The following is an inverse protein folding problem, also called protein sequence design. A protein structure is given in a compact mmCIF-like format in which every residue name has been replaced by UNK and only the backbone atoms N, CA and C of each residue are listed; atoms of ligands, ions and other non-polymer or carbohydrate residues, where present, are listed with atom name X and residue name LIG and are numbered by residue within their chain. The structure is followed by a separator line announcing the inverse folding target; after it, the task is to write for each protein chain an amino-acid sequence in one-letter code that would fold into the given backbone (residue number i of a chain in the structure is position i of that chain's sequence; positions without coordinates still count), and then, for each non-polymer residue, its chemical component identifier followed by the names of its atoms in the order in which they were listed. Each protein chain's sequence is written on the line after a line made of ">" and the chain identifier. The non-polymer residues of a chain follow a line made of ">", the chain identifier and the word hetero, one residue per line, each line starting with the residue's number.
data_IF_112379468051
#
_entry.id   IF_112379468051
#
_cell.length_a   1.000
_cell.length_b   1.000
_cell.length_c   1.000
_cell.angle_alpha   90.00
_cell.angle_beta   90.00
_cell.angle_gamma   90.00
#
_symmetry.space_group_name_H-M   'P 1'
#
loop_
_entity.id
_entity.type
_entity.pdbx_description
1 polymer ?
#
# COMPACT_ATOMS: atom_id res chain seq x y z
N UNK A 1 -3.28 0.47 13.36
CA UNK A 1 -4.08 0.96 11.62
C UNK A 1 -3.25 2.20 11.86
N UNK A 2 -1.95 2.00 10.62
CA UNK A 2 -1.70 2.53 9.85
C UNK A 2 -2.04 3.21 9.00
N UNK A 3 -2.17 4.57 8.36
CA UNK A 3 -3.03 5.10 7.59
C UNK A 3 -2.11 6.00 5.99
N UNK A 4 -1.97 5.76 5.41
CA UNK A 4 -1.52 6.35 3.98
C UNK A 4 -2.54 7.30 3.36
N UNK A 5 -2.11 8.48 3.22
CA UNK A 5 -2.71 9.57 2.32
C UNK A 5 -2.38 10.17 1.41
N UNK A 6 -3.54 10.67 -0.19
CA UNK A 6 -3.10 10.87 -0.61
C UNK A 6 -4.55 11.74 -0.88
N UNK A 7 -4.33 13.54 -0.51
CA UNK A 7 -5.39 14.41 -0.45
C UNK A 7 -6.63 13.67 0.47
N UNK A 8 -7.73 13.63 -0.33
CA UNK A 8 -8.68 12.75 0.83
C UNK A 8 -8.78 11.23 0.71
N UNK A 9 -8.51 10.50 -0.65
CA UNK A 9 -8.29 9.69 -0.67
C UNK A 9 -7.03 8.62 0.71
N UNK A 10 -7.27 7.40 0.69
CA UNK A 10 -6.48 6.87 1.76
C UNK A 10 -6.69 5.25 1.78
N UNK A 11 -5.18 5.05 1.40
CA UNK A 11 -5.01 3.30 2.28
C UNK A 11 -4.53 3.02 3.65
N UNK A 12 -5.71 2.40 4.18
CA UNK A 12 -5.17 1.83 5.41
C UNK A 12 -4.95 0.05 5.71
N UNK A 13 -4.14 -0.19 6.80
CA UNK A 13 -3.70 -1.57 6.89
C UNK A 13 -3.44 -1.70 8.41
N UNK A 14 -4.38 -2.61 8.74
CA UNK A 14 -4.31 -3.23 10.30
C UNK A 14 -3.89 -4.10 10.50
N UNK A 15 -2.56 -4.66 11.92
CA UNK A 15 -2.81 -5.67 11.98
C UNK A 15 -3.57 -6.72 12.80
N UNK A 16 -4.44 -7.47 12.68
CA UNK A 16 -5.47 -7.93 13.06
C UNK A 16 -5.43 -9.26 13.77
N UNK A 17 -4.84 -10.49 13.88
CA UNK A 17 -4.39 -11.47 14.25
C UNK A 17 -3.07 -12.46 13.94
N UNK A 18 -2.80 -13.47 14.95
CA UNK A 18 -2.05 -14.24 14.43
C UNK A 18 -2.88 -15.71 14.92
N UNK A 19 -3.36 -16.39 13.78
CA UNK A 19 -3.24 -17.72 14.50
C UNK A 19 -3.35 -19.10 13.49
N UNK A 20 -2.51 -19.89 13.60
CA UNK A 20 -2.18 -21.43 13.15
C UNK A 20 -0.73 -20.85 12.28
N UNK A 21 0.21 -20.18 12.60
CA UNK A 21 1.35 -19.07 12.03
C UNK A 21 0.85 -18.26 11.05
N UNK A 22 -0.21 -17.88 10.89
CA UNK A 22 -1.02 -16.85 9.62
C UNK A 22 -1.03 -15.58 10.94
N UNK A 23 -0.18 -14.56 9.95
CA UNK A 23 -0.43 -12.76 10.18
C UNK A 23 -1.73 -12.11 9.47
N UNK A 24 -2.74 -12.11 10.03
CA UNK A 24 -3.79 -11.37 9.57
C UNK A 24 -3.66 -10.19 9.34
N UNK A 25 -4.32 -9.38 7.96
CA UNK A 25 -4.77 -8.03 8.27
C UNK A 25 -5.93 -7.81 7.88
N UNK A 26 -6.34 -6.44 8.11
CA UNK A 26 -7.01 -5.74 7.50
C UNK A 26 -7.15 -5.01 6.22
N UNK A 27 -7.58 -4.36 5.74
CA UNK A 27 -7.08 -3.61 4.26
C UNK A 27 -8.36 -2.59 4.42
N UNK A 28 -7.96 -1.48 4.19
CA UNK A 28 -9.79 -0.30 3.93
C UNK A 28 -9.46 0.80 2.54
N UNK A 29 -10.13 0.69 1.75
CA UNK A 29 -9.77 1.57 0.87
C UNK A 29 -10.93 3.00 1.19
N UNK A 30 -10.43 4.48 1.60
CA UNK A 30 -11.33 5.17 2.45
C UNK A 30 -11.24 6.41 1.03
N UNK A 31 -12.36 7.16 1.54
CA UNK A 31 -12.07 8.60 1.25
C UNK A 31 -13.04 9.26 2.08
N UNK A 32 -12.06 10.25 2.38
CA UNK A 32 -12.39 11.40 3.87
C UNK A 32 -12.87 10.25 5.19
N UNK A 33 -12.23 9.24 4.85
CA UNK A 33 -12.71 8.35 6.11
C UNK A 33 -13.86 7.68 5.71
N UNK A 34 -14.42 7.98 4.85
CA UNK A 34 -15.49 6.73 4.87
C UNK A 34 -14.95 5.83 3.54
N UNK A 35 -15.26 4.53 4.08
CA UNK A 35 -15.09 3.33 3.48
C UNK A 35 -16.01 3.28 1.50
N UNK A 36 -14.65 3.11 0.61
CA UNK A 36 -15.25 3.30 -0.98
C UNK A 36 -16.25 1.74 -1.19
N UNK A 37 -16.03 0.91 -0.06
CA UNK A 37 -16.81 -0.18 -1.12
C UNK A 37 -18.12 -0.68 0.41
N UNK A 38 -19.08 -1.00 -0.27
CA UNK A 38 -20.45 -1.26 0.26
C UNK A 38 -20.30 -2.97 0.47
N UNK A 39 -20.34 -3.44 1.98
CA UNK A 39 -20.29 -4.23 2.89
C UNK A 39 -21.20 -5.41 2.23
N UNK A 40 -22.25 -4.57 1.44
CA UNK A 40 -22.87 -6.17 0.41
C UNK A 40 -21.91 -6.66 -0.63
N UNK A 41 -21.68 -5.97 -1.20
CA UNK A 41 -21.19 -6.65 -2.38
C UNK A 41 -19.78 -7.82 -1.61
N UNK A 42 -19.29 -7.57 -0.66
CA UNK A 42 -17.85 -8.33 -0.16
C UNK A 42 -18.67 -9.21 0.48
N UNK A 43 -17.02 -10.23 0.45
CA UNK A 43 -17.41 -12.18 1.25
C UNK A 43 -17.44 -11.99 2.52
N UNK A 44 -18.63 -12.95 2.85
CA UNK A 44 -19.14 -13.20 4.52
C UNK A 44 -18.53 -14.54 5.02
N UNK A 45 -18.11 -15.09 3.88
CA UNK A 45 -17.93 -16.50 4.03
C UNK A 45 -17.60 -17.28 5.39
N UNK A 46 -17.67 -18.38 5.76
CA UNK A 46 -16.93 -18.37 7.21
C UNK A 46 -16.08 -17.45 7.96
N UNK A 47 -15.08 -18.21 8.99
CA UNK A 47 -14.78 -17.75 10.65
C UNK A 47 -13.81 -16.48 10.12
N UNK A 48 -12.97 -16.31 8.67
CA UNK A 48 -11.90 -15.36 8.56
C UNK A 48 -12.51 -14.36 8.17
N UNK A 49 -13.51 -14.37 6.92
CA UNK A 49 -14.47 -13.24 6.95
C UNK A 49 -15.37 -12.79 7.39
N UNK A 50 -16.32 -13.65 7.83
CA UNK A 50 -17.49 -13.22 9.25
C UNK A 50 -16.72 -12.23 10.54
N UNK A 51 -15.45 -12.51 10.75
CA UNK A 51 -15.20 -11.93 11.70
C UNK A 51 -14.38 -10.40 11.91
N UNK A 52 -14.08 -10.06 10.11
CA UNK A 52 -14.24 -8.36 9.62
C UNK A 52 -14.67 -7.58 9.73
N UNK A 53 -14.21 -6.52 10.29
CA UNK A 53 -14.84 -5.13 10.09
C UNK A 53 -15.44 -4.54 9.19
N UNK A 54 -16.57 -3.92 8.86
CA UNK A 54 -16.92 -3.12 8.22
C UNK A 54 -16.72 -2.53 6.78
N UNK A 55 -16.91 -2.72 5.72
CA UNK A 55 -15.95 -2.45 4.06
C UNK A 55 -14.19 -2.82 4.15
N UNK A 56 -13.49 -3.90 5.36
CA UNK A 56 -12.28 -4.21 5.28
C UNK A 56 -12.18 -5.35 4.01
N UNK A 57 -10.80 -5.86 3.35
CA UNK A 57 -10.62 -6.85 2.99
C UNK A 57 -9.96 -7.37 3.62
N UNK A 58 -9.88 -8.71 3.93
CA UNK A 58 -8.90 -9.81 4.53
C UNK A 58 -7.25 -10.38 3.69
N UNK A 59 -6.42 -10.48 4.30
CA UNK A 59 -5.19 -11.14 3.91
C UNK A 59 -4.16 -11.98 4.63
N UNK A 60 -4.00 -12.77 4.60
CA UNK A 60 -2.94 -13.07 5.47
C UNK A 60 -1.75 -13.83 4.75
N UNK A 61 -0.58 -13.33 5.49
CA UNK A 61 0.92 -13.97 5.14
C UNK A 61 1.33 -14.74 6.18
N UNK A 62 2.23 -16.10 5.91
CA UNK A 62 2.80 -16.94 6.31
C UNK A 62 3.91 -16.32 7.35
N UNK A 63 3.85 -17.17 8.53
CA UNK A 63 4.71 -17.12 9.90
C UNK A 63 5.07 -15.58 10.26
N UNK A 64 5.53 -14.68 9.60
CA UNK A 64 5.97 -13.20 9.51
C UNK A 64 4.89 -12.05 8.42
N UNK A 65 5.38 -10.92 9.35
CA UNK A 65 4.78 -9.86 8.21
C UNK A 65 5.93 -9.93 7.31
N UNK A 66 5.58 -9.76 5.59
CA UNK A 66 6.48 -9.33 4.75
C UNK A 66 6.02 -7.89 4.35
N UNK A 67 5.11 -7.29 4.53
CA UNK A 67 4.40 -5.89 4.22
C UNK A 67 5.53 -4.74 4.29
N UNK A 68 5.79 -4.72 5.69
CA UNK A 68 6.71 -3.83 6.39
C UNK A 68 8.43 -3.65 5.59
N UNK A 69 8.54 -4.95 5.48
CA UNK A 69 10.03 -5.11 5.12
C UNK A 69 10.34 -4.85 3.62
N UNK A 70 9.28 -5.37 2.96
CA UNK A 70 8.97 -4.87 1.16
C UNK A 70 8.99 -2.56 1.73
N UNK A 71 7.66 -2.37 2.35
CA UNK A 71 8.44 -0.80 2.34
C UNK A 71 9.31 -0.36 2.39
N UNK A 72 10.20 -0.87 3.70
CA UNK A 72 11.42 -0.17 3.68
C UNK A 72 11.95 -0.44 2.46
N UNK A 73 12.39 -1.37 2.09
CA UNK A 73 13.33 -2.17 0.85
C UNK A 73 13.32 -1.06 -0.42
N UNK A 74 11.74 -0.65 -0.93
CA UNK A 74 11.54 -0.10 -1.68
C UNK A 74 11.98 1.57 -1.62
N UNK A 75 11.77 1.63 -0.37
CA UNK A 75 12.59 3.38 0.35
C UNK A 75 13.72 3.50 0.66
N UNK A 76 14.39 2.40 1.03
CA UNK A 76 16.49 1.88 0.90
C UNK A 76 16.45 1.76 -0.62
N UNK A 77 15.86 1.88 -1.54
CA UNK A 77 16.30 1.01 -2.62
C UNK A 77 15.87 2.01 -3.81
N UNK A 78 14.68 2.76 -3.83
CA UNK A 78 14.55 3.66 -5.08
C UNK A 78 14.67 3.22 -6.20
N UNK A 79 13.61 1.67 -6.33
CA UNK A 79 13.93 0.18 -7.31
C UNK A 79 11.99 0.05 -7.20
N UNK A 80 11.20 0.13 -8.00
CA UNK A 80 10.11 -0.68 -8.42
C UNK A 80 9.98 -1.99 -7.81
N UNK A 81 8.76 -2.28 -6.96
CA UNK A 81 9.07 -3.84 -6.29
C UNK A 81 7.50 -3.97 -5.79
N UNK A 82 7.40 -4.90 -5.68
CA UNK A 82 5.80 -5.58 -5.55
C UNK A 82 6.03 -6.53 -4.38
N UNK A 83 4.92 -6.95 -3.19
CA UNK A 83 4.35 -7.50 -1.95
C UNK A 83 2.80 -8.03 -2.44
N UNK A 84 2.99 -9.38 -2.57
CA UNK A 84 2.12 -10.51 -2.17
C UNK A 84 1.83 -11.27 -1.21
N UNK A 85 0.72 -11.72 -0.58
CA UNK A 85 0.99 -12.60 0.41
C UNK A 85 1.02 -13.98 -0.06
N UNK A 86 0.81 -15.02 1.13
CA UNK A 86 0.90 -16.05 0.43
C UNK A 86 -0.18 -16.64 -0.29
N UNK A 87 -1.27 -16.05 0.59
CA UNK A 87 -2.77 -15.81 -0.05
C UNK A 87 -2.96 -14.63 -0.83
N UNK A 88 -3.47 -14.82 -1.72
CA UNK A 88 -3.00 -13.73 -3.06
C UNK A 88 -4.28 -12.75 -3.11
N UNK A 89 -4.80 -12.33 -1.96
CA UNK A 89 -6.28 -11.80 -2.00
C UNK A 89 -5.36 -9.84 -2.01
N UNK A 90 -4.19 -9.74 -2.42
CA UNK A 90 -3.80 -8.33 -2.02
C UNK A 90 -2.52 -8.84 -2.95
N UNK A 91 -1.96 -7.93 -4.02
CA UNK A 91 -1.06 -7.24 -4.83
C UNK A 91 -0.74 -5.36 -4.08
N UNK A 92 0.45 -5.33 -3.55
CA UNK A 92 0.69 -3.87 -3.16
C UNK A 92 2.03 -3.76 -4.45
N UNK A 93 2.23 -2.63 -4.97
CA UNK A 93 3.15 -2.39 -6.01
C UNK A 93 3.34 -0.96 -5.66
N UNK A 94 4.77 -0.22 -5.71
CA UNK A 94 5.62 0.85 -5.35
C UNK A 94 6.36 1.09 -6.87
N UNK A 95 6.22 2.26 -7.45
CA UNK A 95 7.24 2.34 -8.56
C UNK A 95 7.32 4.27 -7.93
N UNK A 96 8.75 4.32 -8.05
CA UNK A 96 9.49 6.15 -8.02
C UNK A 96 9.42 6.54 -8.96
N UNK A 97 9.24 7.76 -8.70
CA UNK A 97 8.85 8.99 -9.66
C UNK A 97 8.23 8.29 -10.80
N UNK A 98 7.14 7.24 -10.75
CA UNK A 98 6.36 6.86 -11.98
C UNK A 98 4.99 7.49 -11.81
N UNK A 99 4.60 7.59 -12.81
CA UNK A 99 2.90 8.30 -12.69
C UNK A 99 2.20 7.30 -13.83
N UNK A 100 1.17 6.79 -13.42
CA UNK A 100 0.04 5.70 -14.20
C UNK A 100 -0.76 6.78 -15.08
N UNK A 101 -0.79 5.86 -16.25
CA UNK A 101 -0.31 4.85 -16.91
C UNK A 101 1.51 5.19 -17.56
N UNK A 102 1.58 4.00 -17.02
CA UNK A 102 3.56 3.79 -17.42
C UNK A 102 3.79 3.35 -18.57
N UNK A 103 3.24 4.50 -19.17
CA UNK A 103 3.28 4.82 -21.05
C UNK A 103 4.00 6.07 -21.56
N UNK A 104 4.50 5.99 -22.52
CA UNK A 104 4.97 7.27 -23.18
C UNK A 104 3.30 8.65 -23.33
N UNK A 105 4.08 9.69 -22.54
CA UNK A 105 3.19 10.83 -22.19
C UNK A 105 2.77 10.68 -24.32
N UNK A 106 1.53 10.85 -24.74
CA UNK A 106 0.76 11.04 -25.86
C UNK A 106 0.76 12.48 -26.13
N UNK A 107 1.03 13.62 -25.25
CA UNK A 107 1.48 14.84 -25.42
C UNK A 107 2.98 15.46 -25.42
N UNK A 108 3.29 15.95 -26.17
CA UNK A 108 4.55 16.73 -26.06
C UNK A 108 4.35 18.21 -25.07
N UNK A 109 4.92 18.69 -24.78
CA UNK A 109 5.48 20.22 -23.74
C UNK A 109 6.28 20.63 -24.52
N UNK A 110 5.23 21.77 -25.78
CA UNK A 110 5.78 22.69 -26.48
C UNK A 110 5.87 23.94 -25.86
N UNK A 111 5.90 24.27 -24.80
CA UNK A 111 5.97 25.37 -23.97
C UNK A 111 5.76 25.46 -22.31
N UNK A 112 7.03 25.76 -21.87
CA UNK A 112 6.88 25.69 -20.39
C UNK A 112 7.60 27.21 -20.22
N UNK A 113 7.29 27.74 -18.99
CA UNK A 113 7.72 28.98 -18.62
C UNK A 113 9.07 28.81 -17.49
N UNK A 114 9.92 29.98 -18.02
CA UNK A 114 10.83 29.96 -17.92
C UNK A 114 11.12 29.57 -16.17
N UNK A 115 10.21 30.11 -15.49
CA UNK A 115 9.99 29.66 -13.99
C UNK A 115 10.15 28.90 -13.53
N UNK A 116 9.44 27.98 -14.55
CA UNK A 116 9.00 26.23 -14.25
C UNK A 116 9.88 25.56 -14.62
N UNK A 117 11.14 26.15 -16.02
CA UNK A 117 12.40 25.17 -16.23
C UNK A 117 13.24 25.18 -15.45
N UNK A 118 13.27 26.72 -14.62
CA UNK A 118 14.48 26.93 -13.40
C UNK A 118 13.97 26.07 -12.14
N UNK A 119 12.91 26.01 -11.57
CA UNK A 119 12.43 24.91 -11.14
C UNK A 119 12.85 23.80 -10.83
N UNK A 120 12.32 23.32 -12.74
CA UNK A 120 12.76 21.50 -12.93
C UNK A 120 14.08 21.06 -12.64
N UNK A 121 15.27 22.36 -12.99
CA UNK A 121 16.57 21.68 -13.13
C UNK A 121 17.15 22.20 -11.90
N UNK A 122 17.04 23.22 -10.95
CA UNK A 122 16.92 23.36 -9.61
C UNK A 122 17.07 22.16 -8.86
N UNK A 123 15.47 21.51 -9.08
CA UNK A 123 15.08 19.90 -8.45
C UNK A 123 15.82 18.76 -8.36
N UNK A 124 16.53 18.80 -10.19
CA UNK A 124 17.12 18.03 -10.54
C UNK A 124 18.68 18.06 -9.86
N UNK A 125 19.25 19.05 -10.24
CA UNK A 125 20.52 19.78 -9.35
C UNK A 125 20.65 18.98 -7.51
N UNK A 126 19.56 19.91 -6.71
CA UNK A 126 19.26 18.97 -5.42
C UNK A 126 19.28 18.21 -5.30
N UNK A 127 18.64 17.32 -6.55
CA UNK A 127 18.29 15.41 -6.10
C UNK A 127 19.71 14.88 -6.38
N UNK A 128 20.58 15.55 -7.22
CA UNK A 128 21.87 14.84 -7.76
C UNK A 128 22.60 15.37 -6.28
N UNK A 129 22.96 16.06 -5.69
CA UNK A 129 23.07 16.25 -4.64
C UNK A 129 22.96 15.48 -3.12
N UNK A 130 21.75 15.63 -3.14
CA UNK A 130 21.37 14.68 -1.86
C UNK A 130 20.93 13.45 -2.08
N UNK A 131 20.89 13.06 -3.42
CA UNK A 131 19.90 11.87 -3.47
C UNK A 131 18.62 11.47 -3.37
N UNK A 132 18.28 11.17 -2.30
CA UNK A 132 16.77 11.10 -1.89
C UNK A 132 16.09 12.67 -1.19
N UNK A 133 14.82 12.79 -2.04
CA UNK A 133 14.29 13.90 -1.39
C UNK A 133 12.90 13.76 -0.72
N UNK A 134 12.42 14.37 0.40
CA UNK A 134 11.08 14.01 1.13
C UNK A 134 9.77 13.83 0.47
N UNK A 135 9.83 15.38 -0.83
CA UNK A 135 8.98 14.94 -1.61
C UNK A 135 9.32 14.05 -2.93
N UNK A 136 10.20 13.29 -3.10
CA UNK A 136 10.21 12.50 -4.16
C UNK A 136 8.65 11.88 -4.02
N UNK A 137 8.16 11.44 -5.45
CA UNK A 137 6.88 11.10 -5.19
C UNK A 137 6.83 9.84 -5.73
N UNK A 138 6.09 8.77 -5.16
CA UNK A 138 5.69 6.95 -5.74
C UNK A 138 4.42 7.36 -5.66
N UNK A 139 3.72 6.08 -7.05
CA UNK A 139 2.91 5.94 -7.26
C UNK A 139 2.92 4.65 -6.75
N UNK A 140 1.58 4.30 -5.96
CA UNK A 140 1.31 3.44 -4.79
C UNK A 140 0.01 2.70 -5.39
N UNK A 141 -0.01 1.23 -5.74
CA UNK A 141 -1.03 0.82 -6.57
C UNK A 141 -1.52 -0.79 -5.55
N UNK A 142 -2.90 -0.66 -4.61
CA UNK A 142 -3.19 -1.43 -4.04
C UNK A 142 -4.17 -2.24 -5.67
N UNK A 143 -3.84 -3.94 -5.19
CA UNK A 143 -4.90 -4.57 -6.22
C UNK A 143 -5.95 -6.01 -5.39
N UNK A 144 -6.71 -5.42 -4.68
CA UNK A 144 -7.78 -6.60 -4.24
C UNK A 144 -8.19 -7.47 -5.09
N UNK A 145 -7.79 -8.75 -4.60
CA UNK A 145 -8.24 -9.82 -5.61
C UNK A 145 -9.88 -10.22 -5.85
N UNK A 146 -10.91 -10.44 -7.03
CA UNK A 146 -11.88 -10.65 -6.69
C UNK A 146 -12.79 -11.51 -5.98
N UNK A 147 -11.81 -12.79 -5.47
CA UNK A 147 -11.75 -13.50 -3.96
C UNK A 147 -12.64 -13.02 -3.09
N UNK A 148 -11.71 -11.30 -2.92
CA UNK A 148 -12.58 -10.61 -1.10
C UNK A 148 -14.38 -10.70 -1.51
N UNK A 149 -14.58 -10.84 -2.56
CA UNK A 149 -16.09 -10.27 -3.13
C UNK A 149 -17.35 -11.66 -2.82
N UNK A 150 -18.40 -10.99 -2.85
CA UNK A 150 -19.61 -12.26 -2.43
C UNK A 150 -19.80 -12.87 -3.79
N UNK A 151 -19.61 -14.38 -3.64
CA UNK A 151 -20.42 -15.55 -4.77
C UNK A 151 -19.09 -15.89 -5.52
N UNK A 152 -17.29 -15.34 -5.31
CA UNK A 152 -15.77 -15.96 -5.52
C UNK A 152 -15.67 -17.06 -4.85
N UNK A 153 -15.00 -18.21 -5.89
CA UNK A 153 -15.25 -19.10 -5.36
C UNK A 153 -13.57 -19.62 -5.50
N UNK A 154 -12.70 -18.77 -6.13
CA UNK A 154 -11.55 -19.03 -6.47
C UNK A 154 -10.78 -17.43 -6.24
N UNK A 155 -9.16 -17.30 -6.34
CA UNK A 155 -8.80 -16.78 -7.09
C UNK A 155 -8.64 -16.17 -8.52
N UNK A 156 -8.88 -14.93 -8.81
CA UNK A 156 -9.11 -14.75 -10.42
C UNK A 156 -7.82 -13.59 -10.90
N UNK A 157 -7.01 -13.22 -10.65
CA UNK A 157 -6.01 -12.66 -10.37
C UNK A 157 -6.38 -10.87 -11.10
N UNK A 158 -7.66 -10.74 -11.52
CA UNK A 158 -8.48 -9.53 -11.00
C UNK A 158 -9.11 -8.76 -10.58
N UNK A 159 -9.11 -7.63 -9.84
CA UNK A 159 -10.43 -6.67 -9.22
C UNK A 159 -10.42 -5.61 -9.17
N UNK A 160 -10.36 -5.13 -7.60
CA UNK A 160 -10.58 -3.99 -7.06
C UNK A 160 -8.90 -3.33 -7.17
N UNK A 161 -8.23 -2.12 -8.13
CA UNK A 161 -7.54 -1.65 -7.63
C UNK A 161 -7.91 -0.25 -7.50
N UNK A 162 -6.59 0.37 -6.17
CA UNK A 162 -6.72 2.02 -5.48
C UNK A 162 -5.26 1.87 -6.39
N UNK A 163 -5.29 3.55 -6.55
CA UNK A 163 -3.98 4.01 -7.32
C UNK A 163 -3.61 5.44 -6.12
N UNK A 164 -2.96 5.28 -5.82
CA UNK A 164 -2.37 7.06 -5.07
C UNK A 164 -1.11 7.38 -5.43
N UNK A 165 -0.88 8.57 -5.55
CA UNK A 165 0.58 9.05 -5.87
C UNK A 165 0.72 9.89 -4.24
N UNK A 166 1.87 9.49 -3.84
CA UNK A 166 2.13 9.94 -2.32
C UNK A 166 3.60 10.53 -2.81
N UNK A 167 3.89 11.13 -1.23
CA UNK A 167 5.40 11.75 -1.37
C UNK A 167 6.02 11.01 -0.64
N UNK A 168 7.30 10.59 -0.41
CA UNK A 168 8.20 10.26 0.24
C UNK A 168 8.33 10.19 1.40
N UNK A 169 7.94 11.32 2.07
CA UNK A 169 7.65 11.83 3.78
C UNK A 169 6.20 11.18 4.15
N UNK A 170 5.51 10.81 3.27
CA UNK A 170 4.04 10.57 3.78
C UNK A 170 4.12 8.75 3.99
N UNK A 171 4.91 8.28 3.02
CA UNK A 171 5.26 6.71 2.78
C UNK A 171 6.00 6.81 3.99
N UNK A 172 6.92 7.10 4.11
CA UNK A 172 7.74 7.20 5.60
C UNK A 172 7.51 7.55 6.90
N UNK A 173 6.14 8.38 7.09
CA UNK A 173 5.25 8.07 8.04
C UNK A 173 4.43 7.32 8.50
N UNK A 174 4.17 6.70 6.91
CA UNK A 174 3.54 5.04 7.56
C UNK A 174 3.67 4.01 7.52
N UNK A 175 5.13 4.02 7.22
CA UNK A 175 6.11 2.69 7.67
C UNK A 175 6.39 2.89 9.41
N UNK A 176 6.30 3.80 10.14
CA UNK A 176 7.00 4.29 11.03
C UNK A 176 5.29 3.59 11.59
N UNK A 177 4.27 4.48 11.24
CA UNK A 177 2.93 3.86 12.04
C UNK A 177 2.89 2.10 11.85
N UNK A 178 3.40 1.82 10.74
CA UNK A 178 3.31 0.23 10.68
C UNK A 178 4.10 -0.67 11.73
N UNK A 179 5.35 0.21 11.70
CA UNK A 179 6.50 -0.18 12.39
C UNK A 179 5.70 -0.30 14.19
N UNK A 180 5.30 0.13 14.33
CA UNK A 180 4.49 1.01 16.02
C UNK A 180 3.37 -0.08 16.02
N UNK A 181 2.70 -0.25 14.91
CA UNK A 181 1.80 -0.97 15.46
C UNK A 181 2.03 -2.79 15.28
N UNK A 182 3.47 -3.10 14.34
CA UNK A 182 3.68 -4.48 14.40
C UNK A 182 4.66 -4.76 15.88
N UNK A 183 5.36 -3.89 16.41
CA UNK A 183 5.40 -4.06 17.65
C UNK A 183 4.74 -4.32 18.81
N UNK A 184 3.26 -3.98 18.60
CA UNK A 184 2.48 -4.16 19.95
C UNK A 184 2.24 -5.10 19.24
N UNK A 185 1.75 -5.55 18.13
CA UNK A 185 0.94 -7.04 17.10
C UNK A 185 2.14 -8.13 17.54
N UNK A 186 3.26 -7.94 17.50
CA UNK A 186 4.35 -8.82 18.08
C UNK A 186 4.76 -9.41 19.68
N UNK A 187 4.49 -8.29 20.15
CA UNK A 187 4.19 -8.12 21.92
C UNK A 187 2.73 -8.88 21.72
N UNK A 188 1.51 -8.50 21.85
CA UNK A 188 0.12 -8.89 22.21
C UNK A 188 0.54 -10.30 21.97
N UNK A 189 0.79 -11.10 20.28
CA UNK A 189 0.70 -12.36 20.07
C UNK A 189 1.96 -13.17 20.92
N UNK A 190 3.20 -12.67 21.45
CA UNK A 190 4.20 -13.26 21.97
C UNK A 190 4.88 -13.61 20.78
N UNK A 191 4.77 -13.08 19.81
CA UNK A 191 5.92 -13.42 18.77
C UNK A 191 7.02 -13.37 18.75
N UNK A 192 8.33 -13.56 19.98
CA UNK A 192 9.18 -13.39 19.88
C UNK A 192 10.05 -14.13 18.98
N UNK A 193 11.07 -13.25 18.03
CA UNK A 193 11.60 -13.96 16.63
C UNK A 193 12.21 -15.16 17.23
N UNK A 194 11.34 -15.85 16.42
CA UNK A 194 11.89 -17.07 16.06
C UNK A 194 12.98 -16.79 14.90
N UNK A 195 14.12 -16.31 15.06
CA UNK A 195 15.20 -15.95 14.36
C UNK A 195 15.53 -16.81 13.10
#
# INVERSE_FOLDING_TARGET
>A
MASLKSGKLSFTFEYTGFDDEWVQYQIYFLWDGETLLREEVLKKRDECWGKRSEGAFVANDDQRDRFLPFLKKVLESDQADYWEPLEPDIIVALYPEEYFPFLDPHYKVIFLREEFKDKLEARRQLKKEKGKLPDDTYTFVALIDAYNFRDADAYHGEGLSLQMVVKRHELERFVDELENEYSKFTERFNLQEKN
#
